data_IF_366823215510
#
_entry.id   IF_366823215510
#
_cell.length_a   1.000
_cell.length_b   1.000
_cell.length_c   1.000
_cell.angle_alpha   90.00
_cell.angle_beta   90.00
_cell.angle_gamma   90.00
#
_symmetry.space_group_name_H-M   'P 1'
#
loop_
_entity.id
_entity.type
_entity.pdbx_description
1 polymer ?
#
# COMPACT_ATOMS: atom_id res chain seq x y z
N UNK A 1 0.02 -40.28 -35.48
CA UNK A 1 -0.21 -39.27 -34.44
C UNK A 1 0.70 -38.66 -33.56
N UNK A 2 1.59 -38.39 -33.63
CA UNK A 2 2.69 -37.46 -32.82
C UNK A 2 2.29 -36.32 -32.18
N UNK A 3 2.38 -36.33 -30.74
CA UNK A 3 2.60 -34.81 -30.09
C UNK A 3 3.75 -35.67 -28.51
N UNK A 4 4.97 -35.46 -29.04
CA UNK A 4 5.48 -34.44 -28.43
C UNK A 4 5.92 -34.00 -26.82
N UNK A 5 7.15 -34.69 -26.15
CA UNK A 5 7.35 -34.24 -25.00
C UNK A 5 7.82 -32.85 -25.06
N UNK A 6 7.36 -32.10 -23.87
CA UNK A 6 8.12 -31.15 -23.49
C UNK A 6 7.59 -30.28 -21.75
N UNK A 7 8.44 -31.07 -21.02
CA UNK A 7 9.37 -30.86 -19.76
C UNK A 7 8.54 -29.79 -18.92
N UNK A 8 8.78 -29.44 -17.51
CA UNK A 8 8.73 -28.79 -16.82
C UNK A 8 7.70 -28.72 -15.81
N UNK A 9 7.43 -29.11 -14.78
CA UNK A 9 7.16 -29.06 -13.63
C UNK A 9 8.52 -28.27 -12.88
N UNK A 10 8.09 -27.09 -12.36
CA UNK A 10 8.67 -26.42 -11.63
C UNK A 10 8.76 -26.64 -9.82
N UNK A 11 9.44 -28.01 -9.42
CA UNK A 11 10.32 -28.17 -8.09
C UNK A 11 9.60 -27.12 -6.95
N UNK A 12 8.89 -27.81 -5.82
CA UNK A 12 9.41 -27.66 -4.36
C UNK A 12 10.71 -26.84 -4.23
N UNK A 13 10.75 -25.39 -4.29
CA UNK A 13 11.46 -24.96 -3.12
C UNK A 13 11.05 -24.45 -1.81
N UNK A 14 11.45 -24.90 -0.63
CA UNK A 14 12.22 -24.84 -0.18
C UNK A 14 12.12 -23.67 0.69
N UNK A 15 11.14 -23.59 1.94
CA UNK A 15 11.25 -22.73 2.88
C UNK A 15 12.48 -23.14 3.56
N UNK A 16 13.92 -22.25 3.12
CA UNK A 16 14.91 -22.34 3.67
C UNK A 16 14.94 -20.63 4.28
N UNK A 17 14.64 -20.97 5.89
CA UNK A 17 14.74 -19.84 6.97
C UNK A 17 16.31 -19.48 6.94
N UNK A 18 16.63 -18.39 5.76
CA UNK A 18 17.94 -17.54 6.19
C UNK A 18 17.95 -17.72 7.82
N UNK A 19 18.89 -18.25 8.41
CA UNK A 19 19.61 -17.69 9.73
C UNK A 19 20.60 -16.66 10.01
N UNK A 20 19.74 -15.48 9.15
CA UNK A 20 20.45 -14.06 9.68
C UNK A 20 19.27 -12.77 9.88
N UNK A 21 18.81 -12.79 10.98
CA UNK A 21 18.32 -12.56 11.73
C UNK A 21 17.96 -10.60 11.51
N UNK A 22 17.36 -10.29 10.30
CA UNK A 22 16.99 -9.65 9.73
C UNK A 22 15.69 -9.41 8.46
N UNK A 23 14.68 -9.94 9.13
CA UNK A 23 13.41 -9.91 8.55
C UNK A 23 13.38 -8.90 7.65
N UNK A 24 13.38 -8.65 6.44
CA UNK A 24 12.59 -7.11 5.67
C UNK A 24 11.09 -7.29 6.26
N UNK A 25 10.75 -6.22 6.86
CA UNK A 25 9.29 -6.31 7.54
C UNK A 25 8.67 -5.84 6.38
N UNK A 26 8.00 -7.45 5.89
CA UNK A 26 7.06 -7.28 4.93
C UNK A 26 5.92 -6.71 5.56
N UNK A 27 5.69 -5.16 4.90
CA UNK A 27 4.63 -4.39 5.41
C UNK A 27 3.34 -5.23 5.70
N UNK A 28 2.67 -5.58 6.64
CA UNK A 28 1.24 -6.47 6.38
C UNK A 28 0.53 -5.43 5.68
N UNK A 29 0.00 -6.12 4.46
CA UNK A 29 -1.05 -4.92 3.90
C UNK A 29 -1.78 -4.87 5.29
N UNK A 30 -2.10 -3.74 5.64
CA UNK A 30 -2.91 -3.30 7.10
C UNK A 30 -4.44 -3.89 5.71
N UNK A 31 -5.28 -4.63 6.21
CA UNK A 31 -6.38 -5.11 5.75
C UNK A 31 -7.60 -3.99 6.11
N UNK A 32 -7.20 -2.98 5.48
CA UNK A 32 -7.96 -1.71 5.65
C UNK A 32 -9.11 -2.31 5.25
N UNK A 33 -10.07 -2.44 5.88
CA UNK A 33 -11.64 -2.11 6.06
C UNK A 33 -12.06 -1.56 4.69
N UNK A 34 -12.92 -2.82 4.03
CA UNK A 34 -12.87 -1.54 2.23
C UNK A 34 -13.45 -0.29 2.65
N UNK A 35 -14.08 0.01 3.48
CA UNK A 35 -14.87 1.46 4.12
C UNK A 35 -13.47 2.59 4.10
N UNK A 36 -12.48 2.15 4.30
CA UNK A 36 -11.48 3.08 4.31
C UNK A 36 -10.38 3.62 3.29
N UNK A 37 -10.21 4.17 2.96
CA UNK A 37 -8.61 4.72 2.01
C UNK A 37 -7.71 5.33 2.50
N UNK A 38 -6.77 4.53 2.46
CA UNK A 38 -5.46 5.53 2.81
C UNK A 38 -5.13 7.10 1.68
N UNK A 39 -4.80 8.26 2.07
CA UNK A 39 -4.67 9.07 1.15
C UNK A 39 -3.84 10.10 1.70
N UNK A 40 -2.64 10.03 0.66
CA UNK A 40 -1.56 10.86 1.39
C UNK A 40 -1.79 12.32 0.83
N UNK A 41 -0.97 12.76 1.56
CA UNK A 41 -0.85 14.31 1.72
C UNK A 41 0.31 15.24 1.93
N UNK A 42 0.62 15.61 0.74
CA UNK A 42 1.85 17.10 0.84
C UNK A 42 1.59 18.31 1.26
N UNK A 43 2.53 18.93 1.98
CA UNK A 43 2.34 20.16 2.67
C UNK A 43 3.73 21.03 1.89
N UNK A 44 3.21 21.96 2.29
CA UNK A 44 3.68 22.96 1.64
C UNK A 44 5.27 23.41 2.64
N UNK A 45 5.07 22.48 3.59
CA UNK A 45 6.50 22.85 4.86
C UNK A 45 7.66 21.13 3.98
N UNK A 46 7.10 20.57 3.07
CA UNK A 46 7.91 19.42 2.61
C UNK A 46 7.24 18.16 3.64
N UNK A 47 6.21 18.30 4.74
CA UNK A 47 5.78 17.12 5.54
C UNK A 47 4.70 16.47 4.28
N UNK A 48 5.14 15.02 4.43
CA UNK A 48 4.17 14.12 3.58
C UNK A 48 3.66 13.27 4.84
N UNK A 49 2.05 13.35 5.28
CA UNK A 49 1.39 12.88 6.24
C UNK A 49 0.27 11.56 5.09
N UNK A 50 0.15 10.43 5.64
CA UNK A 50 -1.42 9.09 5.61
C UNK A 50 -2.37 9.41 5.78
N UNK A 51 -3.31 9.79 5.75
CA UNK A 51 -4.81 9.89 6.46
C UNK A 51 -5.14 8.92 6.34
N UNK A 52 -6.25 8.15 6.96
CA UNK A 52 -7.09 6.95 6.73
C UNK A 52 -8.56 7.66 6.55
N UNK A 53 -9.19 7.68 5.42
CA UNK A 53 -10.56 8.17 5.41
C UNK A 53 -11.46 7.55 4.95
N UNK A 54 -13.05 7.66 5.27
CA UNK A 54 -14.17 6.67 4.69
C UNK A 54 -13.93 7.03 3.14
N UNK A 55 -14.57 5.72 2.41
CA UNK A 55 -14.61 6.04 0.72
C UNK A 55 -15.98 7.15 1.21
N UNK A 56 -16.89 6.70 2.14
CA UNK A 56 -18.06 7.73 1.68
C UNK A 56 -17.96 9.63 1.87
N UNK A 57 -16.91 9.55 2.07
CA UNK A 57 -16.04 11.32 2.26
C UNK A 57 -16.15 11.93 1.40
N UNK A 58 -16.67 13.43 1.35
CA UNK A 58 -16.66 13.76 -0.01
C UNK A 58 -15.12 14.24 0.00
N UNK A 59 -14.82 14.61 -1.40
CA UNK A 59 -13.62 15.44 -1.59
C UNK A 59 -14.05 16.59 -1.16
N UNK A 60 -14.86 17.90 -0.95
CA UNK A 60 -14.49 19.12 -0.07
C UNK A 60 -14.29 18.63 1.10
N UNK A 61 -15.26 18.00 1.64
CA UNK A 61 -14.85 17.77 3.17
C UNK A 61 -13.52 17.05 3.65
N UNK A 62 -13.35 15.88 2.76
CA UNK A 62 -11.64 15.90 3.09
C UNK A 62 -10.62 17.08 2.52
N UNK A 63 -10.53 17.81 1.67
CA UNK A 63 -9.61 19.11 1.55
C UNK A 63 -9.99 19.88 3.14
N UNK A 64 -10.93 19.77 3.43
CA UNK A 64 -11.59 20.98 4.50
C UNK A 64 -11.05 20.38 5.99
N UNK A 65 -10.76 19.13 5.86
CA UNK A 65 -10.32 18.12 7.35
C UNK A 65 -8.47 18.12 7.28
N UNK A 66 -8.23 17.96 6.06
CA UNK A 66 -6.51 17.81 5.33
C UNK A 66 -6.09 19.96 5.59
N UNK A 67 -6.89 20.52 5.39
CA UNK A 67 -6.23 21.72 5.76
C UNK A 67 -6.27 22.29 6.44
N UNK A 68 -6.40 22.02 7.82
CA UNK A 68 -5.83 21.80 9.18
C UNK A 68 -5.31 21.54 9.59
N UNK A 69 -4.44 20.91 9.28
CA UNK A 69 -2.73 20.64 9.50
C UNK A 69 -1.98 21.44 8.64
N UNK A 70 -2.34 22.11 7.99
CA UNK A 70 -1.56 22.80 7.50
C UNK A 70 -1.95 23.25 5.67
N UNK A 71 -1.08 23.99 4.66
CA UNK A 71 -1.47 24.48 3.25
C UNK A 71 -1.12 23.39 2.52
N UNK A 72 -1.91 22.78 1.63
CA UNK A 72 -1.87 21.77 0.98
C UNK A 72 -1.20 21.95 -0.16
N UNK A 73 -0.04 21.21 -0.80
CA UNK A 73 0.57 21.58 -1.78
C UNK A 73 0.19 20.19 -2.68
N UNK A 74 0.19 19.15 -2.45
CA UNK A 74 -0.72 17.71 -3.48
C UNK A 74 -1.38 16.89 -2.74
N UNK A 75 -2.32 16.20 -3.06
CA UNK A 75 -3.40 15.60 -2.78
C UNK A 75 -3.48 13.85 -3.95
N UNK A 76 -2.99 12.82 -2.94
CA UNK A 76 -3.21 11.45 -3.40
C UNK A 76 -4.24 10.76 -3.23
N UNK A 77 -5.28 10.38 -4.04
CA UNK A 77 -6.12 9.62 -3.57
C UNK A 77 -6.45 7.93 -4.03
#
# INVERSE_FOLDING_TARGET
>A
MQRTMLNGEPTRQGFHPNADGVVPQHLIPLRFSQKHAPVSVAYRDGAVLTFLFDRSTTIVDLITMVSRAGTVQKMVL
#
